data_IF_520668739111
#
_entry.id   IF_520668739111
#
_cell.length_a   1.000
_cell.length_b   1.000
_cell.length_c   1.000
_cell.angle_alpha   90.00
_cell.angle_beta   90.00
_cell.angle_gamma   90.00
#
_symmetry.space_group_name_H-M   'P 1'
#
loop_
_entity.id
_entity.type
_entity.pdbx_description
1 polymer ?
#
# COMPACT_ATOMS: atom_id res chain seq x y z
N UNK A 1 17.10 -0.18 -0.43
CA UNK A 1 16.10 0.89 -0.24
C UNK A 1 15.23 0.16 -1.29
N UNK A 2 13.44 0.48 -0.95
CA UNK A 2 12.24 0.03 -1.61
C UNK A 2 12.39 -0.30 -2.73
N UNK A 3 12.50 1.46 -3.36
CA UNK A 3 12.62 1.92 -4.70
C UNK A 3 13.41 1.16 -5.87
N UNK A 4 14.81 0.88 -5.50
CA UNK A 4 15.69 0.02 -6.15
C UNK A 4 15.28 -1.06 -6.25
N UNK A 5 14.89 -2.30 -5.67
CA UNK A 5 14.24 -3.38 -5.05
C UNK A 5 13.08 -3.30 -6.60
N UNK A 6 12.08 -2.47 -6.54
CA UNK A 6 11.22 -2.40 -7.42
C UNK A 6 11.77 -2.27 -8.40
N UNK A 7 12.86 -1.17 -9.09
CA UNK A 7 12.87 -1.23 -10.40
C UNK A 7 13.83 -2.80 -11.08
N UNK A 8 14.62 -3.35 -9.88
CA UNK A 8 15.28 -4.20 -10.23
C UNK A 8 14.75 -5.35 -11.11
N UNK A 9 13.09 -5.20 -9.74
CA UNK A 9 11.78 -6.25 -10.49
C UNK A 9 11.48 -6.36 -11.30
N UNK A 10 11.13 -4.95 -11.89
CA UNK A 10 10.73 -4.45 -12.85
C UNK A 10 11.72 -4.91 -13.99
N UNK A 11 12.76 -4.69 -14.12
CA UNK A 11 13.98 -5.28 -15.26
C UNK A 11 13.95 -7.06 -15.56
N UNK A 12 13.61 -7.67 -14.00
CA UNK A 12 13.63 -8.99 -14.28
C UNK A 12 12.42 -9.48 -14.58
N UNK A 13 10.96 -8.81 -14.73
CA UNK A 13 10.10 -9.09 -15.11
C UNK A 13 9.54 -8.80 -16.56
N UNK A 14 10.75 -7.94 -17.38
CA UNK A 14 11.11 -7.75 -18.98
C UNK A 14 11.49 -8.74 -19.44
N UNK A 15 13.18 -9.13 -18.35
CA UNK A 15 13.68 -10.27 -18.65
C UNK A 15 12.78 -11.52 -19.14
N UNK A 16 12.19 -11.74 -18.28
CA UNK A 16 11.09 -12.81 -17.54
C UNK A 16 10.42 -13.32 -18.62
N UNK A 17 9.94 -12.18 -19.64
CA UNK A 17 8.61 -11.73 -20.07
C UNK A 17 7.24 -11.40 -19.51
N UNK A 18 7.55 -12.02 -18.49
CA UNK A 18 6.15 -12.13 -17.40
C UNK A 18 5.37 -10.44 -17.96
N UNK A 19 4.37 -10.46 -18.55
CA UNK A 19 4.02 -9.48 -18.88
C UNK A 19 2.92 -8.61 -17.97
N UNK A 20 2.04 -10.02 -16.78
CA UNK A 20 1.81 -9.36 -15.60
C UNK A 20 2.40 -8.25 -14.72
N UNK A 21 3.42 -9.31 -14.45
CA UNK A 21 4.23 -8.36 -13.30
C UNK A 21 4.46 -6.95 -13.61
N UNK A 22 5.06 -6.58 -15.61
CA UNK A 22 5.59 -5.77 -16.23
C UNK A 22 5.01 -4.73 -15.67
N UNK A 23 3.47 -5.11 -16.20
CA UNK A 23 2.16 -4.30 -15.85
C UNK A 23 2.06 -3.82 -14.89
N UNK A 24 2.02 -4.41 -13.77
CA UNK A 24 2.17 -3.82 -12.38
C UNK A 24 2.86 -2.77 -12.03
N UNK A 25 4.19 -3.68 -12.38
CA UNK A 25 5.48 -2.43 -11.84
C UNK A 25 5.35 -1.10 -12.60
N UNK A 26 5.17 -0.89 -13.84
CA UNK A 26 5.30 -0.03 -14.60
C UNK A 26 3.94 1.20 -14.47
N UNK A 27 2.80 0.44 -14.07
CA UNK A 27 2.18 1.80 -13.04
C UNK A 27 2.88 2.04 -11.71
N UNK A 28 3.42 1.08 -10.97
CA UNK A 28 3.46 1.43 -9.48
C UNK A 28 4.86 2.09 -9.80
N UNK A 29 6.16 2.14 -10.70
CA UNK A 29 6.81 3.13 -10.41
C UNK A 29 6.50 4.27 -10.96
N UNK A 30 5.28 4.50 -12.19
CA UNK A 30 4.75 5.83 -12.09
C UNK A 30 4.24 6.83 -11.27
N UNK A 31 3.54 5.74 -10.52
CA UNK A 31 2.83 6.26 -8.94
C UNK A 31 4.10 6.99 -8.54
N UNK A 32 5.13 5.97 -7.98
CA UNK A 32 6.37 6.76 -7.44
C UNK A 32 6.74 8.10 -7.63
N UNK A 33 6.96 8.10 -9.11
CA UNK A 33 7.49 9.41 -9.74
C UNK A 33 6.73 10.34 -9.71
N UNK A 34 5.61 10.00 -9.98
CA UNK A 34 4.64 11.24 -9.73
C UNK A 34 4.54 12.15 -7.80
N UNK A 35 4.45 10.74 -7.00
CA UNK A 35 4.64 11.11 -5.57
C UNK A 35 6.24 11.99 -5.33
N UNK A 36 7.50 11.29 -5.92
CA UNK A 36 8.66 12.42 -5.85
C UNK A 36 9.13 13.67 -6.37
N UNK A 37 8.07 13.63 -7.45
CA UNK A 37 8.05 15.14 -7.96
C UNK A 37 7.12 16.24 -7.00
N UNK A 38 6.08 15.57 -6.62
CA UNK A 38 5.68 16.03 -5.56
C UNK A 38 6.57 16.22 -4.67
N UNK A 39 7.34 15.45 -4.01
CA UNK A 39 7.96 15.73 -2.36
C UNK A 39 9.26 16.49 -2.86
N UNK A 40 9.79 16.18 -4.15
CA UNK A 40 10.71 17.59 -4.64
C UNK A 40 10.35 18.98 -4.27
N UNK A 41 9.00 19.18 -4.97
CA UNK A 41 8.61 20.59 -4.88
C UNK A 41 8.55 21.35 -3.40
N UNK A 42 8.83 20.39 -2.43
CA UNK A 42 9.01 21.07 -0.59
C UNK A 42 10.00 20.39 -0.36
N UNK A 43 11.16 20.04 -0.72
CA UNK A 43 12.48 19.77 -0.67
C UNK A 43 12.84 18.32 0.12
N UNK A 44 11.84 17.37 -0.24
CA UNK A 44 11.61 16.44 0.69
C UNK A 44 11.74 15.25 -0.62
N UNK A 45 11.78 14.00 -0.45
CA UNK A 45 12.25 12.65 -1.63
C UNK A 45 11.43 11.48 -0.99
N UNK A 46 10.91 10.56 -1.54
CA UNK A 46 9.77 9.57 -1.58
C UNK A 46 10.79 8.76 -0.61
N UNK A 47 10.47 8.28 0.54
CA UNK A 47 10.90 7.01 1.37
C UNK A 47 10.51 6.02 1.15
N UNK A 48 10.91 5.01 1.89
CA UNK A 48 10.29 3.47 2.07
C UNK A 48 8.60 3.59 2.66
N UNK A 49 8.46 4.27 3.18
CA UNK A 49 6.87 4.40 4.19
C UNK A 49 5.65 4.76 2.79
N UNK A 50 6.70 6.06 2.92
CA UNK A 50 5.79 7.00 1.33
C UNK A 50 5.40 5.43 0.15
N UNK A 51 6.41 4.63 -0.36
CA UNK A 51 6.34 3.72 -0.94
C UNK A 51 5.21 2.76 -0.51
N UNK A 52 5.36 2.31 0.54
CA UNK A 52 4.31 1.74 1.23
C UNK A 52 2.90 1.30 1.33
N UNK A 53 2.94 3.14 1.52
CA UNK A 53 1.62 3.94 0.93
C UNK A 53 1.01 3.82 -0.01
N UNK A 54 1.44 4.28 -0.99
CA UNK A 54 1.07 4.09 -2.37
C UNK A 54 0.85 2.53 -2.40
N UNK A 55 1.68 1.46 -2.06
CA UNK A 55 1.40 0.20 -2.36
C UNK A 55 0.12 -0.25 -2.10
N UNK A 56 -0.03 0.35 -0.77
CA UNK A 56 -1.52 -0.47 -0.21
C UNK A 56 -2.93 0.53 -1.27
N UNK A 57 -2.37 1.99 -1.49
CA UNK A 57 -3.19 2.42 -2.25
C UNK A 57 -3.65 1.60 -3.73
N UNK A 58 -2.60 1.33 -3.92
CA UNK A 58 -2.34 0.40 -5.27
C UNK A 58 -3.36 -0.87 -4.86
N UNK A 59 -3.00 -1.77 -3.86
CA UNK A 59 -4.00 -2.69 -3.26
C UNK A 59 -5.31 -2.64 -3.43
N UNK A 60 -6.06 -1.70 -2.57
CA UNK A 60 -6.84 -1.34 -2.78
C UNK A 60 -7.69 -1.33 -4.05
N UNK A 61 -7.02 -0.10 -4.85
CA UNK A 61 -8.10 0.16 -6.51
C UNK A 61 -7.65 -1.05 -7.30
N UNK A 62 -6.48 -1.92 -6.76
CA UNK A 62 -6.70 -3.23 -7.59
C UNK A 62 -7.95 -4.42 -7.40
N UNK A 63 -8.46 -4.12 -5.52
CA UNK A 63 -9.21 -4.87 -5.51
C UNK A 63 -10.89 -4.63 -5.84
N UNK A 64 -10.98 -3.49 -6.34
CA UNK A 64 -12.21 -2.71 -6.20
C UNK A 64 -12.08 -2.97 -7.77
N UNK A 65 -11.45 -2.83 -8.78
CA UNK A 65 -11.37 -3.40 -10.08
C UNK A 65 -11.63 -4.72 -10.14
N UNK A 66 -11.31 -5.66 -9.09
CA UNK A 66 -10.65 -7.25 -9.37
C UNK A 66 -12.79 -7.48 -8.85
N UNK A 67 -13.33 -6.62 -7.77
CA UNK A 67 -14.72 -7.10 -7.68
C UNK A 67 -15.14 -6.37 -8.91
N UNK A 68 -15.41 -5.24 -10.09
CA UNK A 68 -16.15 -5.03 -10.72
C UNK A 68 -15.73 -6.24 -11.91
N UNK A 69 -14.40 -6.47 -12.30
CA UNK A 69 -14.64 -7.64 -13.20
C UNK A 69 -14.91 -9.16 -13.01
N UNK A 70 -15.20 -9.51 -11.90
CA UNK A 70 -15.91 -10.28 -10.95
C UNK A 70 -17.57 -10.63 -11.37
N UNK A 71 -17.94 -9.05 -11.07
CA UNK A 71 -19.66 -8.82 -11.37
C UNK A 71 -19.94 -9.32 -12.65
N UNK A 72 -19.09 -9.09 -13.78
CA UNK A 72 -19.02 -9.04 -15.49
C UNK A 72 -18.75 -10.58 -15.61
N UNK A 73 -18.08 -11.59 -15.10
CA UNK A 73 -17.55 -12.77 -15.49
C UNK A 73 -16.99 -12.91 -16.18
N UNK A 74 -15.53 -11.58 -16.09
CA UNK A 74 -14.45 -11.71 -16.87
C UNK A 74 -12.84 -12.32 -15.70
N UNK A 75 -13.44 -13.73 -16.02
CA UNK A 75 -11.93 -14.35 -14.85
C UNK A 75 -11.09 -14.74 -15.25
N UNK A 76 -10.46 -13.85 -16.54
CA UNK A 76 -9.30 -13.45 -17.10
C UNK A 76 -8.66 -12.42 -16.63
N UNK A 77 -9.33 -11.76 -16.23
CA UNK A 77 -8.71 -10.11 -15.77
C UNK A 77 -9.04 -10.16 -14.03
N UNK A 78 -9.23 -10.96 -12.98
CA UNK A 78 -9.87 -11.68 -12.16
C UNK A 78 -8.55 -12.48 -11.58
N UNK A 79 -8.25 -12.87 -12.44
CA UNK A 79 -6.74 -13.95 -12.07
C UNK A 79 -5.81 -12.46 -12.76
N UNK A 80 -5.51 -12.19 -13.62
CA UNK A 80 -4.36 -11.12 -14.04
C UNK A 80 -4.10 -9.65 -12.59
N UNK A 81 -5.39 -9.68 -11.87
CA UNK A 81 -5.47 -8.72 -11.14
C UNK A 81 -4.97 -9.21 -9.60
N UNK A 82 -5.31 -10.32 -9.56
CA UNK A 82 -4.99 -11.17 -8.47
C UNK A 82 -3.38 -11.45 -7.94
N UNK A 83 -2.80 -11.83 -9.44
CA UNK A 83 -1.61 -11.55 -9.21
C UNK A 83 -0.82 -10.59 -9.03
N UNK A 84 -1.18 -9.05 -9.93
CA UNK A 84 -0.95 -8.10 -9.39
C UNK A 84 -0.57 -7.69 -7.77
N UNK A 85 -2.10 -7.91 -7.06
CA UNK A 85 -2.38 -7.64 -5.60
C UNK A 85 -1.27 -8.64 -4.89
N UNK A 86 -0.82 -10.54 -5.26
CA UNK A 86 0.38 -10.94 -4.17
C UNK A 86 1.39 -10.31 -4.60
N UNK A 87 1.88 -9.71 -6.37
CA UNK A 87 3.50 -8.84 -6.06
C UNK A 87 3.34 -7.71 -4.87
N UNK A 88 2.09 -6.91 -5.47
CA UNK A 88 2.55 -5.99 -4.61
C UNK A 88 2.65 -6.26 -3.10
N UNK A 89 1.86 -7.34 -2.01
CA UNK A 89 1.93 -7.55 -0.68
C UNK A 89 3.24 -7.88 -0.81
N UNK A 90 4.16 -8.36 -1.57
CA UNK A 90 5.71 -9.05 -1.54
C UNK A 90 6.37 -7.51 -0.69
N UNK A 91 5.96 -6.33 -0.98
CA UNK A 91 6.84 -5.28 -0.53
C UNK A 91 6.00 -4.80 0.05
N UNK A 92 5.20 -4.95 1.03
CA UNK A 92 4.77 -4.33 2.02
C UNK A 92 5.55 -5.07 3.11
N UNK A 93 5.79 -4.18 4.47
CA UNK A 93 6.09 -4.55 5.53
C UNK A 93 4.76 -5.32 6.52
N UNK A 94 5.22 -6.02 7.66
CA UNK A 94 3.92 -7.01 8.30
C UNK A 94 3.38 -5.90 8.70
N UNK A 95 2.00 -5.72 7.96
CA UNK A 95 1.38 -4.88 8.91
C UNK A 95 0.13 -5.08 10.08
N UNK A 96 0.15 -4.04 10.95
CA UNK A 96 -0.07 -4.68 11.68
C UNK A 96 -1.67 -4.53 12.07
N UNK A 97 -2.47 -5.82 12.64
CA UNK A 97 -3.75 -6.24 12.71
C UNK A 97 -4.53 -5.71 13.36
N UNK A 98 -5.96 -5.88 13.39
CA UNK A 98 -6.52 -5.04 14.36
C UNK A 98 -6.48 -5.22 15.79
N UNK A 99 -6.48 -6.64 16.13
CA UNK A 99 -6.22 -6.73 17.40
C UNK A 99 -4.91 -5.99 18.06
N UNK A 100 -3.90 -5.75 17.08
CA UNK A 100 -2.27 -5.01 17.55
C UNK A 100 -2.93 -3.22 17.63
N UNK A 101 -3.81 -3.03 16.58
CA UNK A 101 -3.90 -1.35 16.96
C UNK A 101 -4.88 -1.28 17.82
N UNK A 102 -5.95 -2.13 18.45
CA UNK A 102 -6.59 -2.19 19.10
C UNK A 102 -5.95 -2.25 20.79
N UNK A 103 -4.87 -2.69 21.38
CA UNK A 103 -4.10 -2.58 22.24
C UNK A 103 -3.03 -1.95 22.74
N UNK A 104 -2.52 -1.61 21.06
CA UNK A 104 -1.81 0.04 20.96
C UNK A 104 -2.91 1.14 21.50
N UNK A 105 -4.05 1.74 21.04
CA UNK A 105 -5.23 2.53 21.27
C UNK A 105 -5.05 2.56 22.91
N UNK A 106 -5.45 1.35 23.39
CA UNK A 106 -5.67 1.18 24.83
C UNK A 106 -4.63 1.71 25.81
N UNK A 107 -3.32 1.72 25.48
CA UNK A 107 -2.12 2.06 26.02
C UNK A 107 -2.02 3.16 25.55
N UNK A 108 -2.75 3.75 25.09
CA UNK A 108 -2.44 5.76 24.70
C UNK A 108 -3.22 6.12 26.09
N UNK A 109 -2.72 7.36 26.62
CA UNK A 109 -3.09 8.04 27.51
C UNK A 109 -4.02 8.94 27.08
N UNK A 110 -4.57 9.25 26.21
CA UNK A 110 -5.77 10.32 25.24
C UNK A 110 -6.18 9.08 24.24
N UNK A 111 -7.54 8.76 24.55
CA UNK A 111 -7.78 7.72 23.08
C UNK A 111 -8.78 8.91 21.92
N UNK A 112 -8.47 10.19 22.06
CA UNK A 112 -9.23 11.32 21.06
C UNK A 112 -8.71 10.64 20.03
N UNK A 113 -9.76 10.79 18.64
CA UNK A 113 -9.63 11.04 17.51
C UNK A 113 -8.16 11.26 16.93
N UNK A 114 -7.92 12.61 17.34
CA UNK A 114 -6.65 13.81 16.49
C UNK A 114 -5.44 13.07 17.26
N UNK A 115 -5.45 12.56 18.54
CA UNK A 115 -4.18 12.24 19.32
C UNK A 115 -3.98 10.88 18.88
N UNK A 116 -4.78 9.91 18.47
CA UNK A 116 -4.74 8.77 18.30
C UNK A 116 -4.51 9.02 16.87
N UNK A 117 -4.56 9.32 15.68
CA UNK A 117 -4.34 9.10 14.41
C UNK A 117 -2.98 9.83 14.58
N UNK A 118 -2.81 10.98 14.75
CA UNK A 118 -1.23 11.53 14.98
C UNK A 118 0.02 10.13 15.52
N UNK A 119 -0.77 9.77 16.78
CA UNK A 119 0.56 8.46 17.42
C UNK A 119 0.69 7.68 16.09
N UNK A 120 -0.13 7.00 15.38
CA UNK A 120 -0.12 5.99 14.58
C UNK A 120 0.81 6.77 13.35
N UNK A 121 0.28 7.99 12.55
CA UNK A 121 0.84 8.28 11.30
C UNK A 121 1.94 8.81 12.32
N UNK A 122 2.46 9.11 13.09
CA UNK A 122 4.51 9.41 13.84
C UNK A 122 5.17 8.04 13.55
N UNK A 123 4.64 6.99 14.59
CA UNK A 123 5.24 6.15 15.05
C UNK A 123 4.84 4.97 14.30
N UNK A 124 3.77 4.45 13.27
CA UNK A 124 3.84 3.62 12.40
C UNK A 124 3.11 3.87 11.16
N UNK A 125 3.74 4.92 10.18
CA UNK A 125 3.44 5.28 8.94
C UNK A 125 4.06 4.00 8.16
N UNK A 126 2.84 4.03 7.02
CA UNK A 126 3.51 2.72 6.33
C UNK A 126 3.07 1.68 6.94
N UNK A 127 2.73 1.05 8.30
CA UNK A 127 2.84 -0.30 8.70
C UNK A 127 1.47 -0.48 9.17
N UNK A 128 0.80 0.63 9.06
CA UNK A 128 -0.75 0.15 9.32
C UNK A 128 -1.95 1.05 8.56
N UNK A 129 -3.13 0.89 7.94
CA UNK A 129 -4.20 1.09 7.51
C UNK A 129 -4.87 2.19 8.07
N UNK A 130 -4.79 3.51 8.12
CA UNK A 130 -5.28 4.75 8.76
C UNK A 130 -6.94 4.53 9.31
N UNK A 131 -7.11 4.06 7.94
CA UNK A 131 -8.74 3.92 8.26
C UNK A 131 -9.22 2.87 8.58
N UNK A 132 -8.31 1.59 9.10
CA UNK A 132 -8.50 0.73 9.86
C UNK A 132 -8.09 0.99 11.31
N UNK A 133 -7.47 2.08 11.91
CA UNK A 133 -7.25 2.41 13.00
C UNK A 133 -8.21 3.49 13.34
N UNK A 134 -9.07 4.21 12.27
CA UNK A 134 -10.05 4.87 12.64
C UNK A 134 -11.44 3.91 12.83
N UNK A 135 -11.59 2.77 12.40
CA UNK A 135 -12.45 1.99 12.59
C UNK A 135 -12.34 1.16 14.09
N UNK A 136 -11.03 0.44 14.28
CA UNK A 136 -10.85 0.30 15.37
C UNK A 136 -11.43 0.93 16.50
N UNK A 137 -10.66 2.15 16.38
CA UNK A 137 -11.15 3.74 17.32
C UNK A 137 -12.65 3.88 17.24
N UNK A 138 -13.45 3.76 16.37
CA UNK A 138 -14.62 3.94 16.55
C UNK A 138 -15.07 2.55 17.45
N UNK A 139 -14.66 1.35 17.69
CA UNK A 139 -15.25 0.26 18.22
C UNK A 139 -14.90 0.17 19.32
N UNK A 140 -14.48 1.15 19.88
CA UNK A 140 -14.09 1.04 21.65
C UNK A 140 -15.00 1.80 22.43
#
# INVERSE_FOLDING_TARGET
>A
MLYDEIKKANVQAMKDKDSVARSFYSVLLNKIMLENIKKREKGGEVDDADISNILQKTIKELEEEKENYNKVGNTEEVENISMQIEIAKKYLPKMLENDEIKEIILSLPDKSIPFVMKYFKQNYNGKCDMRNVQEVLKSL
#
